data_IF_743565535459
#
_entry.id   IF_743565535459
#
_cell.length_a   1.000
_cell.length_b   1.000
_cell.length_c   1.000
_cell.angle_alpha   90.00
_cell.angle_beta   90.00
_cell.angle_gamma   90.00
#
_symmetry.space_group_name_H-M   'P 1'
#
loop_
_entity.id
_entity.type
_entity.pdbx_description
1 polymer ?
#
# COMPACT_ATOMS: atom_id res chain seq x y z
N UNK A 1 -2.48 9.28 10.50
CA UNK A 1 -0.83 8.98 9.66
C UNK A 1 -1.13 8.88 8.54
N UNK A 2 -0.83 8.15 7.06
CA UNK A 2 -1.16 7.69 5.84
C UNK A 2 -2.45 6.70 6.14
N UNK A 3 -2.14 5.77 7.24
CA UNK A 3 -3.18 4.68 7.74
C UNK A 3 -3.02 4.00 6.28
N UNK A 4 -4.63 3.27 5.92
CA UNK A 4 -4.87 2.88 4.80
C UNK A 4 -4.25 3.13 3.18
N UNK A 5 -4.01 4.47 3.08
CA UNK A 5 -3.87 5.43 2.14
C UNK A 5 -1.96 4.69 1.46
N UNK A 6 -1.48 4.38 2.97
CA UNK A 6 -0.07 4.10 2.39
C UNK A 6 -0.17 2.04 1.39
N UNK A 7 -1.27 2.22 1.46
CA UNK A 7 -1.24 0.63 0.49
C UNK A 7 -1.04 0.93 -0.90
N UNK A 8 -1.17 2.03 -1.02
CA UNK A 8 -0.45 2.40 -2.78
C UNK A 8 0.89 2.48 -2.56
N UNK A 9 1.57 2.83 -1.53
CA UNK A 9 3.33 2.85 -1.81
C UNK A 9 3.49 1.28 -1.61
N UNK A 10 3.01 0.58 -0.64
CA UNK A 10 3.25 -0.28 -0.51
C UNK A 10 2.78 -1.67 -2.35
N UNK A 11 1.66 -1.19 -2.41
CA UNK A 11 1.50 -1.72 -3.82
C UNK A 11 2.64 -1.50 -5.03
N UNK A 12 3.17 -0.63 -5.15
CA UNK A 12 4.11 -0.23 -5.93
C UNK A 12 5.57 -0.85 -5.72
N UNK A 13 5.85 -1.06 -3.97
CA UNK A 13 6.96 -2.11 -3.73
C UNK A 13 6.82 -2.97 -3.70
N UNK A 14 5.57 -3.96 -3.87
CA UNK A 14 5.27 -5.80 -3.82
C UNK A 14 4.98 -5.79 -4.84
N UNK A 15 5.10 -4.88 -6.28
CA UNK A 15 5.01 -5.30 -7.69
C UNK A 15 5.79 -5.40 -8.12
N UNK A 16 7.11 -4.14 -7.88
CA UNK A 16 8.20 -3.76 -8.30
C UNK A 16 9.32 -4.77 -8.05
N UNK A 17 9.39 -5.13 -6.86
CA UNK A 17 10.02 -6.45 -6.07
C UNK A 17 9.37 -7.75 -6.48
N UNK A 18 8.43 -7.56 -7.38
CA UNK A 18 8.50 -9.25 -8.25
C UNK A 18 7.66 -9.70 -6.66
N UNK A 19 7.42 -9.67 -5.69
CA UNK A 19 6.59 -10.39 -4.59
C UNK A 19 5.49 -10.87 -5.13
N UNK A 20 4.43 -10.06 -5.81
CA UNK A 20 3.06 -10.38 -5.69
C UNK A 20 2.84 -10.07 -7.70
N UNK A 21 2.09 -10.79 -8.68
CA UNK A 21 1.62 -10.39 -9.78
C UNK A 21 0.25 -10.42 -9.19
N UNK A 22 -0.81 -9.76 -10.40
CA UNK A 22 -1.95 -9.72 -10.29
C UNK A 22 -2.98 -11.20 -10.18
N UNK A 23 -2.41 -12.75 -10.07
CA UNK A 23 -2.60 -13.52 -10.38
C UNK A 23 -2.30 -14.17 -8.73
N UNK A 24 -1.61 -13.43 -7.66
CA UNK A 24 -1.18 -13.77 -6.56
C UNK A 24 -2.29 -14.08 -5.87
N UNK A 25 -2.42 -15.16 -4.78
CA UNK A 25 -3.58 -15.19 -3.63
C UNK A 25 -2.95 -15.68 -2.69
N UNK A 26 -3.26 -14.16 -1.85
CA UNK A 26 -3.12 -14.27 -0.19
C UNK A 26 -3.96 -14.82 0.55
N UNK A 27 -3.24 -16.26 1.20
CA UNK A 27 -4.10 -16.97 2.06
C UNK A 27 -4.50 -16.56 3.61
N UNK A 28 -5.73 -16.63 3.48
CA UNK A 28 -6.36 -16.47 4.94
C UNK A 28 -5.70 -17.40 5.49
N UNK A 29 -5.00 -17.37 7.02
CA UNK A 29 -4.93 -18.40 7.97
C UNK A 29 -5.82 -18.95 8.92
N UNK A 30 -7.42 -18.75 8.34
CA UNK A 30 -8.71 -18.50 9.02
C UNK A 30 -8.69 -18.48 10.62
N UNK A 31 -7.67 -17.69 10.86
CA UNK A 31 -8.24 -16.73 12.17
C UNK A 31 -9.11 -15.47 11.66
N UNK A 32 -10.10 -15.40 12.74
CA UNK A 32 -10.57 -14.24 12.64
C UNK A 32 -10.05 -12.76 12.29
N UNK A 33 -10.29 -11.92 11.51
CA UNK A 33 -9.69 -11.08 11.30
C UNK A 33 -10.57 -9.57 11.76
N UNK A 34 -11.63 -9.80 12.52
CA UNK A 34 -12.25 -8.58 12.66
C UNK A 34 -13.41 -7.93 11.95
N UNK A 35 -13.23 -8.26 10.64
CA UNK A 35 -14.44 -7.65 9.09
C UNK A 35 -14.43 -9.14 8.46
N UNK A 36 -15.40 -9.61 8.24
CA UNK A 36 -15.92 -10.50 7.46
C UNK A 36 -15.44 -10.88 6.28
N UNK A 37 -15.45 -9.80 5.45
CA UNK A 37 -14.68 -9.70 4.30
C UNK A 37 -13.12 -9.44 4.13
N UNK A 38 -12.75 -9.72 5.38
CA UNK A 38 -10.90 -9.96 5.78
C UNK A 38 -10.73 -11.26 6.10
N UNK A 39 -11.75 -12.27 6.43
CA UNK A 39 -11.69 -13.55 6.58
C UNK A 39 -12.14 -14.10 5.13
N UNK A 40 -11.34 -14.00 4.39
CA UNK A 40 -10.97 -14.51 3.30
C UNK A 40 -9.84 -14.56 2.09
N UNK A 41 -9.79 -15.61 1.58
CA UNK A 41 -8.21 -15.29 0.38
C UNK A 41 -8.35 -13.88 0.25
N UNK A 42 -7.43 -13.42 -0.70
CA UNK A 42 -7.30 -11.88 -1.53
C UNK A 42 -6.70 -12.09 -2.66
N UNK A 43 -6.92 -11.35 -3.30
CA UNK A 43 -5.86 -11.05 -4.43
C UNK A 43 -5.57 -9.33 -4.49
N UNK A 44 -4.29 -9.03 -5.13
CA UNK A 44 -3.94 -7.55 -5.14
C UNK A 44 -5.44 -6.59 -4.94
N UNK A 45 -6.06 -7.01 -6.12
CA UNK A 45 -7.45 -5.48 -6.00
C UNK A 45 -8.20 -6.19 -4.95
N UNK A 46 -8.52 -7.07 -4.61
CA UNK A 46 -9.36 -7.33 -3.50
C UNK A 46 -8.37 -6.68 -2.10
N UNK A 47 -7.28 -7.09 -1.55
CA UNK A 47 -6.89 -6.52 -1.01
C UNK A 47 -6.83 -4.90 -0.95
N UNK A 48 -6.32 -3.93 -2.09
CA UNK A 48 -6.47 -2.62 -2.24
C UNK A 48 -7.86 -2.31 -1.96
N UNK A 49 -9.06 -2.87 -2.97
CA UNK A 49 -10.51 -2.36 -2.68
C UNK A 49 -10.97 -2.42 -1.02
N UNK A 50 -10.57 -3.74 -0.64
CA UNK A 50 -10.89 -3.75 1.17
C UNK A 50 -10.15 -3.35 2.22
N UNK A 51 -9.29 -2.99 1.57
CA UNK A 51 -8.02 -2.14 2.48
C UNK A 51 -7.99 -3.48 3.85
N UNK A 52 -7.14 -4.36 3.21
CA UNK A 52 -6.87 -5.23 4.21
C UNK A 52 -5.58 -5.33 4.53
N UNK A 53 -5.79 -5.29 5.84
CA UNK A 53 -4.27 -5.13 6.81
C UNK A 53 -3.85 -6.03 7.31
N UNK A 54 -4.21 -7.42 7.33
CA UNK A 54 -2.90 -8.32 7.46
C UNK A 54 -2.56 -8.60 6.00
N UNK A 55 -3.39 -8.77 4.90
CA UNK A 55 -2.27 -8.53 3.70
C UNK A 55 -1.02 -7.61 3.74
N UNK A 56 -1.00 -6.19 3.74
CA UNK A 56 -0.33 -5.35 4.03
C UNK A 56 0.85 -5.85 5.10
N UNK A 57 0.52 -6.29 6.12
CA UNK A 57 1.31 -6.75 7.18
C UNK A 57 2.18 -8.29 6.71
N UNK A 58 1.34 -8.91 5.95
CA UNK A 58 2.23 -9.84 5.46
C UNK A 58 3.47 -9.22 4.08
N UNK A 59 2.38 -8.41 3.15
CA UNK A 59 3.95 -7.76 2.31
C UNK A 59 4.94 -6.85 2.89
N UNK A 60 4.44 -5.99 3.71
CA UNK A 60 5.69 -5.80 4.33
C UNK A 60 6.98 -6.28 5.29
N UNK A 61 6.54 -7.39 5.84
CA UNK A 61 7.32 -8.51 6.11
C UNK A 61 8.46 -9.39 5.13
N UNK A 62 7.63 -9.86 3.79
CA UNK A 62 8.51 -9.93 3.23
C UNK A 62 9.14 -9.17 2.02
N UNK A 63 8.75 -7.64 1.71
CA UNK A 63 9.81 -7.18 1.17
C UNK A 63 10.77 -6.92 2.30
N UNK A 64 11.01 -6.82 3.50
CA UNK A 64 11.47 -6.23 4.81
C UNK A 64 12.15 -4.61 5.14
N UNK A 65 12.77 -3.99 6.01
CA UNK A 65 12.70 -2.79 6.37
C UNK A 65 13.55 -2.64 6.16
N UNK A 66 15.11 -2.51 5.41
CA UNK A 66 15.56 -2.15 4.60
C UNK A 66 15.19 -1.70 3.26
N UNK A 67 14.40 -2.66 2.30
CA UNK A 67 14.02 -2.69 1.39
C UNK A 67 12.54 -1.55 1.44
N UNK A 68 12.24 -1.45 1.78
CA UNK A 68 10.90 -0.55 2.70
C UNK A 68 11.51 0.65 2.50
N UNK A 69 12.34 0.97 3.33
CA UNK A 69 13.33 2.59 3.33
C UNK A 69 13.94 3.35 2.34
N UNK A 70 14.13 2.09 1.81
CA UNK A 70 14.84 2.19 0.39
C UNK A 70 13.86 2.90 -0.56
N UNK A 71 12.60 2.24 -0.68
CA UNK A 71 11.24 2.45 -1.49
C UNK A 71 10.94 3.96 -0.81
N UNK A 72 11.20 4.03 0.80
CA UNK A 72 10.47 5.38 0.99
C UNK A 72 11.16 6.62 0.64
N UNK A 73 12.39 6.62 0.80
CA UNK A 73 13.20 7.29 0.12
C UNK A 73 13.33 8.12 -1.37
N UNK A 74 12.93 6.72 -1.86
CA UNK A 74 13.03 7.09 -3.46
C UNK A 74 11.75 7.50 -4.07
N UNK A 75 10.55 7.68 -3.08
CA UNK A 75 9.10 8.23 -3.21
C UNK A 75 9.13 9.59 -2.41
N UNK A 76 10.51 9.57 -1.72
CA UNK A 76 10.33 10.87 -0.85
C UNK A 76 9.03 10.90 -0.13
N UNK A 77 8.55 9.99 0.58
CA UNK A 77 7.23 9.88 1.19
C UNK A 77 7.29 10.16 2.50
N UNK A 78 6.51 11.52 2.76
CA UNK A 78 6.57 11.91 3.55
C UNK A 78 8.24 12.28 4.78
N UNK A 79 7.85 12.31 6.36
CA UNK A 79 9.10 12.05 7.03
C UNK A 79 9.77 10.32 6.85
N UNK A 80 9.19 9.69 6.38
CA UNK A 80 9.82 8.19 5.88
C UNK A 80 10.64 7.17 7.02
N UNK A 81 9.65 7.13 8.40
CA UNK A 81 9.97 7.10 9.43
C UNK A 81 8.85 5.88 9.80
N UNK A 82 9.47 4.73 9.46
CA UNK A 82 9.53 3.31 9.41
C UNK A 82 9.94 2.49 10.63
N UNK A 83 9.90 3.53 11.77
CA UNK A 83 10.03 2.87 13.08
C UNK A 83 9.02 1.97 14.01
N UNK A 84 8.20 1.89 13.32
CA UNK A 84 6.74 2.15 14.84
C UNK A 84 6.63 2.89 16.18
N UNK A 85 6.00 1.78 17.00
CA UNK A 85 5.99 2.49 18.12
C UNK A 85 7.11 2.80 18.85
N UNK A 86 7.29 3.57 20.12
CA UNK A 86 8.73 3.41 20.90
C UNK A 86 8.68 2.27 21.74
N UNK A 87 9.91 1.39 21.36
CA UNK A 87 9.92 0.45 22.59
C UNK A 87 8.90 -0.95 22.08
N UNK A 88 8.00 -0.79 21.34
CA UNK A 88 7.72 -1.93 20.85
C UNK A 88 7.92 -2.95 19.78
N UNK A 89 8.72 -2.41 19.00
CA UNK A 89 9.44 -3.35 17.74
C UNK A 89 8.41 -3.91 16.28
N UNK A 90 7.62 -2.85 16.18
CA UNK A 90 6.52 -3.15 15.30
C UNK A 90 6.40 -2.25 14.10
N UNK A 91 7.71 -1.89 13.22
CA UNK A 91 7.56 -0.81 12.66
C UNK A 91 6.91 -1.47 11.17
N UNK A 92 7.58 -3.10 11.00
CA UNK A 92 7.16 -3.91 9.92
C UNK A 92 5.81 -3.96 9.85
N UNK A 93 4.67 -4.05 11.11
CA UNK A 93 3.37 -4.38 11.28
C UNK A 93 2.31 -3.19 11.18
N UNK A 94 3.26 -1.87 11.98
CA UNK A 94 2.01 -0.86 12.49
C UNK A 94 3.02 0.57 12.34
N UNK A 95 3.97 0.70 11.80
CA UNK A 95 4.63 2.15 11.21
C UNK A 95 3.45 3.26 10.48
N UNK A 96 2.17 2.89 9.50
CA UNK A 96 1.84 3.38 8.68
C UNK A 96 0.44 3.55 9.43
N UNK A 97 0.32 3.03 10.52
CA UNK A 97 -1.59 2.65 11.32
C UNK A 97 -1.07 3.78 12.47
N UNK A 98 -1.62 5.17 12.55
CA UNK A 98 -1.33 5.84 13.57
C UNK A 98 -0.09 5.64 14.25
N UNK A 99 0.93 5.28 14.07
CA UNK A 99 1.81 5.29 14.12
C UNK A 99 3.83 6.69 13.54
N UNK A 100 4.43 5.58 13.37
CA UNK A 100 5.47 6.94 13.35
C UNK A 100 5.74 7.58 11.87
N UNK A 101 4.79 6.98 10.98
CA UNK A 101 5.19 7.18 10.03
C UNK A 101 4.34 8.32 9.07
N UNK A 102 4.37 9.68 9.06
CA UNK A 102 3.62 10.91 8.97
C UNK A 102 3.61 11.16 7.10
N UNK A 103 2.86 11.73 6.91
CA UNK A 103 2.49 12.57 5.44
C UNK A 103 1.83 13.40 5.81
N UNK A 104 1.83 14.66 5.22
CA UNK A 104 0.91 15.44 4.69
C UNK A 104 0.04 15.43 2.95
N UNK A 105 -1.08 15.92 3.21
CA UNK A 105 -2.26 16.24 2.16
C UNK A 105 -0.99 16.55 1.02
N UNK A 106 -0.36 17.59 1.29
CA UNK A 106 0.42 18.02 0.05
C UNK A 106 1.11 17.06 -0.49
N UNK A 107 2.43 16.34 0.29
CA UNK A 107 3.07 15.27 -0.21
C UNK A 107 2.79 14.14 -0.55
N UNK A 108 0.82 13.70 -0.43
CA UNK A 108 0.51 12.87 -1.06
C UNK A 108 -0.08 13.27 -2.42
N UNK A 109 -0.74 14.61 -2.57
CA UNK A 109 -0.84 14.63 -3.78
C UNK A 109 0.72 14.57 -4.98
N UNK A 110 1.50 15.03 -4.07
CA UNK A 110 3.11 15.18 -5.18
C UNK A 110 3.64 13.75 -5.47
N UNK A 111 3.03 12.91 -4.21
CA UNK A 111 3.23 11.22 -4.52
C UNK A 111 2.21 10.55 -5.67
N UNK A 112 1.29 11.29 -5.74
CA UNK A 112 0.34 10.28 -6.80
C UNK A 112 0.76 11.01 -8.21
N UNK A 113 1.25 12.83 -8.38
CA UNK A 113 1.61 13.28 -9.67
C UNK A 113 2.89 12.40 -9.71
N UNK A 114 3.93 11.64 -8.77
CA UNK A 114 4.58 11.06 -9.21
C UNK A 114 4.42 9.89 -10.14
N UNK A 115 3.56 9.02 -9.12
CA UNK A 115 3.01 7.83 -9.82
C UNK A 115 2.19 7.74 -11.31
N UNK A 116 1.35 9.04 -11.68
CA UNK A 116 0.62 8.85 -13.18
C UNK A 116 1.28 9.21 -13.88
N UNK A 117 2.59 10.38 -13.77
CA UNK A 117 3.71 10.80 -14.61
C UNK A 117 5.00 10.22 -14.49
N UNK A 118 5.17 8.80 -14.10
CA UNK A 118 5.51 7.53 -14.33
C UNK A 118 6.83 8.00 -13.48
N UNK A 119 7.15 8.87 -13.13
CA UNK A 119 8.44 9.47 -12.24
C UNK A 119 8.81 8.76 -10.71
N UNK A 120 8.84 7.42 -10.98
CA UNK A 120 9.42 6.96 -9.40
C UNK A 120 10.71 5.79 -10.36
N UNK A 121 11.37 5.49 -9.45
CA UNK A 121 12.44 4.27 -10.24
C UNK A 121 12.13 3.30 -9.72
N UNK A 122 10.37 2.42 -10.22
CA UNK A 122 9.80 1.63 -10.64
C UNK A 122 9.29 0.66 -11.67
N UNK A 123 9.16 -0.37 -11.83
CA UNK A 123 8.70 -0.53 -13.15
C UNK A 123 7.53 0.05 -13.69
N UNK A 124 7.50 0.59 -14.98
CA UNK A 124 5.38 0.97 -15.33
C UNK A 124 4.89 -0.20 -15.04
N UNK A 125 4.87 -1.39 -14.71
CA UNK A 125 3.87 -2.41 -14.48
C UNK A 125 3.30 -2.15 -13.41
N UNK A 126 4.22 -1.92 -12.07
CA UNK A 126 3.53 -1.72 -10.92
C UNK A 126 3.18 -0.78 -10.66
N UNK A 127 3.38 0.42 -11.37
CA UNK A 127 2.42 1.98 -11.31
C UNK A 127 1.17 1.04 -12.13
N UNK A 128 0.96 0.57 -13.38
CA UNK A 128 -0.57 0.01 -13.68
C UNK A 128 -0.85 -0.60 -13.27
N UNK A 129 -0.59 -1.72 -12.65
CA UNK A 129 -1.38 -2.84 -11.83
C UNK A 129 -1.89 -1.81 -10.71
N UNK A 130 -1.33 -0.86 -9.69
CA UNK A 130 -0.98 -0.57 -8.87
C UNK A 130 -3.15 0.74 -9.27
N UNK A 131 -2.51 1.12 -9.63
CA UNK A 131 -3.29 2.18 -10.84
C UNK A 131 -4.81 1.19 -10.75
N UNK A 132 -5.17 0.43 -11.99
CA UNK A 132 -5.28 -0.34 -11.76
C UNK A 132 -6.67 -1.14 -10.48
N UNK A 133 -5.53 -1.51 -9.42
CA UNK A 133 -6.27 -2.20 -8.54
C UNK A 133 -7.25 -1.17 -7.36
N UNK A 134 -6.79 0.62 -7.99
CA UNK A 134 -7.30 1.68 -6.73
C UNK A 134 -8.23 2.18 -7.44
N UNK A 135 -9.07 1.22 -9.24
CA UNK A 135 -10.53 1.83 -9.58
C UNK A 135 -12.01 1.42 -8.54
N UNK A 136 -12.87 2.77 -8.14
CA UNK A 136 -13.69 1.86 -7.64
C UNK A 136 -15.50 2.62 -8.50
N UNK A 137 -15.03 3.58 -9.14
CA UNK A 137 -16.22 3.49 -10.02
C UNK A 137 -15.72 4.10 -11.04
N UNK A 138 -17.45 4.84 -11.96
CA UNK A 138 -17.00 5.89 -12.76
C UNK A 138 -18.70 6.84 -12.20
N UNK A 139 -17.35 8.16 -12.13
CA UNK A 139 -18.61 9.58 -12.09
C UNK A 139 -19.94 9.60 -12.76
N UNK A 140 -20.67 10.00 -12.78
CA UNK A 140 -21.77 10.45 -13.55
C UNK A 140 -21.81 11.13 -14.97
N UNK A 141 -20.49 12.06 -15.24
CA UNK A 141 -19.90 12.13 -16.40
C UNK A 141 -19.20 11.31 -16.97
N UNK A 142 -18.71 10.05 -16.78
CA UNK A 142 -17.88 8.67 -17.36
C UNK A 142 -16.77 9.15 -16.39
N UNK A 143 -16.30 10.08 -16.05
CA UNK A 143 -15.07 10.46 -15.47
C UNK A 143 -14.62 8.88 -14.38
N UNK A 144 -13.24 8.29 -14.68
CA UNK A 144 -13.07 7.45 -13.98
C UNK A 144 -12.73 7.18 -12.38
N UNK A 145 -13.28 7.14 -11.54
CA UNK A 145 -12.66 7.45 -10.06
C UNK A 145 -11.85 6.30 -9.73
N UNK A 146 -10.55 6.82 -9.67
CA UNK A 146 -9.59 5.72 -8.39
C UNK A 146 -9.29 6.51 -7.61
N UNK A 147 -9.40 5.87 -6.19
CA UNK A 147 -9.16 6.17 -5.21
C UNK A 147 -8.84 5.17 -3.88
N UNK A 148 -8.11 5.93 -2.76
CA UNK A 148 -7.89 4.85 -1.75
C UNK A 148 -8.47 5.39 -0.33
N UNK A 149 -9.04 4.94 0.59
CA UNK A 149 -9.05 5.33 1.46
C UNK A 149 -8.37 5.05 2.73
N UNK A 150 -8.22 5.65 4.20
CA UNK A 150 -7.15 5.47 4.98
C UNK A 150 -7.68 6.68 5.81
#
# INVERSE_FOLDING_TARGET
APDSTFKIALSLMAFDAEIIDQKTIFKWDKTPKGMEIWNSNHTPKTWMQFSVVWVSQEITQKIGLNKIKNYLKDFDYGNQDFSGDKERNNGLTEAWLESSLKISPEEQIQFLRKIINHNLPVKNSAIENTIENMYLQDLDNSTKLYGKTG
#
